data_IF_357604741454
#
_entry.id   IF_357604741454
#
_cell.length_a   1.000
_cell.length_b   1.000
_cell.length_c   1.000
_cell.angle_alpha   90.00
_cell.angle_beta   90.00
_cell.angle_gamma   90.00
#
_symmetry.space_group_name_H-M   'P 1'
#
loop_
_entity.id
_entity.type
_entity.pdbx_description
1 polymer ?
#
# COMPACT_ATOMS: atom_id res chain seq x y z
N UNK A 1 1.62 21.33 -9.35
CA UNK A 1 1.02 21.98 -8.56
C UNK A 1 2.36 22.70 -8.66
N UNK A 2 2.31 24.15 -7.93
CA UNK A 2 3.12 24.88 -7.91
C UNK A 2 3.00 25.22 -6.50
N UNK A 3 3.98 25.75 -5.74
CA UNK A 3 4.60 25.94 -4.31
C UNK A 3 3.60 26.30 -3.84
N UNK A 4 2.83 27.68 -4.35
CA UNK A 4 1.87 28.74 -3.78
C UNK A 4 0.67 27.42 -3.37
N UNK A 5 -0.07 26.61 -4.24
CA UNK A 5 -0.88 26.06 -4.02
C UNK A 5 -0.82 24.98 -2.70
N UNK A 6 0.27 24.47 -2.39
CA UNK A 6 0.34 23.66 -1.59
C UNK A 6 0.39 25.17 -0.48
N UNK A 7 1.51 25.83 0.06
CA UNK A 7 1.31 26.61 0.97
C UNK A 7 -0.13 27.35 1.36
N UNK A 8 -1.05 27.88 0.45
CA UNK A 8 -2.40 27.84 1.08
C UNK A 8 -3.35 26.99 1.48
N UNK A 9 -3.12 25.55 1.25
CA UNK A 9 -3.46 24.22 1.80
C UNK A 9 -2.75 24.12 3.01
N UNK A 10 -2.00 24.42 3.41
CA UNK A 10 -1.40 24.34 5.03
C UNK A 10 -1.35 25.25 5.55
N UNK A 11 -1.70 26.26 4.98
CA UNK A 11 -2.16 27.77 5.56
C UNK A 11 -3.28 27.68 6.01
N UNK A 12 -4.51 26.79 5.10
CA UNK A 12 -6.24 25.96 5.63
C UNK A 12 -6.05 25.27 6.73
N UNK A 13 -5.16 24.23 6.43
CA UNK A 13 -4.90 23.17 7.93
C UNK A 13 -4.55 23.60 9.17
N UNK A 14 -3.61 24.80 9.21
CA UNK A 14 -3.14 25.42 10.30
C UNK A 14 -4.09 26.31 11.23
N UNK A 15 -5.46 26.91 10.06
CA UNK A 15 -6.07 27.81 10.31
C UNK A 15 -7.50 26.90 11.16
N UNK A 16 -8.11 25.81 10.32
CA UNK A 16 -8.96 25.01 10.45
C UNK A 16 -8.62 24.08 12.08
N UNK A 17 -7.32 23.94 12.24
CA UNK A 17 -7.03 23.06 13.59
C UNK A 17 -6.76 24.12 14.23
N UNK A 18 -6.73 25.33 14.13
CA UNK A 18 -6.17 26.48 15.10
C UNK A 18 -6.52 26.06 16.53
N UNK A 19 -7.76 25.52 17.06
CA UNK A 19 -7.83 25.23 18.50
C UNK A 19 -7.32 23.67 19.24
N UNK A 20 -6.88 22.88 18.05
CA UNK A 20 -6.55 22.03 18.60
C UNK A 20 -5.09 21.71 18.56
N UNK A 21 -4.34 22.62 18.01
CA UNK A 21 -2.77 22.72 18.13
C UNK A 21 -2.34 23.08 19.94
N UNK A 22 -1.30 22.01 20.17
CA UNK A 22 -1.10 22.79 21.25
C UNK A 22 -0.31 24.24 21.77
N UNK A 23 -0.66 24.78 23.04
CA UNK A 23 -0.21 26.23 23.34
C UNK A 23 1.29 26.19 23.01
N UNK A 24 2.26 25.67 23.00
CA UNK A 24 3.55 26.17 22.39
C UNK A 24 3.32 26.05 20.88
N UNK A 25 3.15 25.05 20.20
CA UNK A 25 2.78 25.49 18.65
C UNK A 25 2.32 26.76 18.32
N UNK A 26 1.04 27.37 18.54
CA UNK A 26 0.23 28.46 18.60
C UNK A 26 1.34 29.87 18.80
N UNK A 27 2.07 29.53 19.98
CA UNK A 27 2.64 30.54 20.89
C UNK A 27 3.45 31.10 19.40
N UNK A 28 4.20 30.09 19.09
CA UNK A 28 5.60 29.91 18.00
C UNK A 28 4.86 30.45 16.92
N UNK A 29 3.86 30.15 16.29
CA UNK A 29 2.95 30.93 15.45
C UNK A 29 2.89 32.45 15.31
N UNK A 30 2.70 32.71 16.60
CA UNK A 30 2.14 33.89 17.01
C UNK A 30 2.88 34.54 16.77
N UNK A 31 3.87 34.84 17.44
CA UNK A 31 5.47 35.30 18.21
C UNK A 31 6.37 35.30 17.21
N UNK A 32 6.17 34.54 15.79
CA UNK A 32 6.78 34.93 14.72
C UNK A 32 6.17 35.95 13.47
N UNK A 33 5.18 36.04 13.90
CA UNK A 33 3.61 37.21 13.72
C UNK A 33 2.69 36.52 12.24
N UNK A 34 3.13 35.13 11.77
CA UNK A 34 2.43 34.76 10.92
C UNK A 34 0.77 34.26 10.99
N UNK A 35 0.54 34.29 12.38
CA UNK A 35 -0.66 33.66 12.49
C UNK A 35 -1.54 34.61 13.71
N UNK A 36 -2.41 35.41 13.86
CA UNK A 36 -3.59 35.92 14.84
C UNK A 36 -3.86 35.26 16.09
N UNK A 37 -4.50 35.90 17.02
CA UNK A 37 -4.86 34.74 18.03
C UNK A 37 -5.82 33.78 18.06
N UNK A 38 -7.35 34.15 16.95
CA UNK A 38 -7.37 33.34 16.58
C UNK A 38 -7.44 32.18 14.84
N UNK A 39 -5.57 32.27 15.39
CA UNK A 39 -5.62 31.07 13.78
C UNK A 39 -5.78 31.92 12.13
N UNK A 40 -6.02 33.21 12.43
CA UNK A 40 -6.03 33.68 10.73
C UNK A 40 -4.68 34.12 10.42
N UNK A 41 -4.54 33.52 9.43
CA UNK A 41 -2.86 34.16 8.69
C UNK A 41 -2.87 35.70 8.63
N UNK A 42 -1.65 36.12 8.98
CA UNK A 42 -1.65 37.72 8.79
C UNK A 42 -0.90 38.15 7.45
N UNK A 43 -1.70 38.96 6.56
CA UNK A 43 -1.37 38.56 5.17
C UNK A 43 0.07 39.84 5.45
N UNK A 44 0.56 40.51 6.04
CA UNK A 44 1.49 41.37 6.64
C UNK A 44 2.79 40.71 6.77
N UNK A 45 2.77 39.58 7.84
CA UNK A 45 3.92 38.91 8.11
C UNK A 45 4.92 39.41 7.45
N UNK A 46 6.22 40.57 7.80
CA UNK A 46 7.13 41.22 7.28
C UNK A 46 7.96 39.87 6.29
N UNK A 47 8.35 39.85 5.55
CA UNK A 47 9.90 39.16 5.18
C UNK A 47 10.98 39.33 5.58
N UNK A 48 11.45 38.50 6.53
CA UNK A 48 12.36 38.37 7.42
C UNK A 48 12.93 37.04 7.45
N UNK A 49 14.29 37.12 7.40
CA UNK A 49 15.20 35.78 7.37
C UNK A 49 15.06 34.99 8.52
N UNK A 50 14.82 34.03 8.32
CA UNK A 50 15.15 33.04 9.38
C UNK A 50 13.57 32.35 9.95
N UNK A 51 12.84 32.72 10.85
CA UNK A 51 11.58 31.86 11.37
C UNK A 51 10.64 32.50 10.23
N UNK A 52 10.50 33.23 9.08
CA UNK A 52 9.82 32.95 7.71
C UNK A 52 9.70 31.97 6.90
N UNK A 53 11.09 31.75 6.60
CA UNK A 53 11.09 30.47 5.52
C UNK A 53 10.95 29.31 6.31
N UNK A 54 11.35 28.99 7.52
CA UNK A 54 10.69 27.64 8.04
C UNK A 54 9.44 27.69 8.23
N UNK A 55 8.30 28.58 8.35
CA UNK A 55 6.89 28.47 8.67
C UNK A 55 6.63 28.44 7.17
N UNK A 56 7.18 28.98 6.28
CA UNK A 56 6.36 28.75 4.51
C UNK A 56 7.09 27.19 4.58
N UNK A 57 8.03 26.12 4.97
CA UNK A 57 8.48 24.97 4.50
C UNK A 57 7.35 24.44 5.24
N UNK A 58 7.03 24.63 6.55
CA UNK A 58 5.80 24.27 7.12
C UNK A 58 4.37 24.16 6.51
N UNK A 59 4.06 25.11 5.84
CA UNK A 59 2.96 25.68 5.38
C UNK A 59 3.37 24.70 4.39
N UNK A 60 3.89 24.59 3.33
CA UNK A 60 3.76 23.62 2.18
C UNK A 60 4.03 22.51 2.60
N UNK A 61 4.83 21.89 3.39
CA UNK A 61 4.85 20.28 3.63
C UNK A 61 3.18 20.10 4.27
N UNK A 62 2.63 20.41 5.09
CA UNK A 62 1.27 20.23 5.17
C UNK A 62 0.12 20.28 4.49
N UNK A 63 0.78 21.37 3.67
CA UNK A 63 -0.44 21.42 2.58
C UNK A 63 0.03 20.18 1.64
N UNK A 64 1.10 19.39 1.06
CA UNK A 64 1.76 18.43 0.52
C UNK A 64 1.09 17.42 1.01
N UNK A 65 1.26 17.29 2.19
CA UNK A 65 0.51 15.98 2.96
C UNK A 65 -1.28 16.36 2.81
N UNK A 66 -1.65 17.24 3.18
CA UNK A 66 -3.26 17.61 3.50
C UNK A 66 -3.66 17.06 1.98
N UNK A 67 -3.07 17.88 1.01
CA UNK A 67 -3.72 17.39 -0.29
C UNK A 67 -3.60 15.92 -0.97
N UNK A 68 -2.62 15.64 -0.61
CA UNK A 68 -2.08 13.95 -1.20
C UNK A 68 -3.27 13.02 -0.10
N UNK A 69 -3.85 13.07 1.36
CA UNK A 69 -4.84 12.97 1.95
C UNK A 69 -6.20 13.02 1.49
N UNK A 70 -6.64 14.07 1.13
CA UNK A 70 -7.83 14.25 0.19
C UNK A 70 -7.67 14.31 -1.19
N UNK A 71 -6.64 13.53 -1.72
CA UNK A 71 -6.56 13.50 -3.07
C UNK A 71 -6.65 14.44 -3.76
N UNK A 72 -6.73 15.44 -3.50
CA UNK A 72 -6.91 16.92 -4.17
C UNK A 72 -5.62 17.39 -5.11
N UNK A 73 -4.73 16.55 -4.89
CA UNK A 73 -3.44 17.06 -5.61
C UNK A 73 -2.89 16.07 -6.53
N UNK A 74 -2.04 16.34 -7.00
CA UNK A 74 -0.98 15.19 -7.79
C UNK A 74 -0.20 14.39 -6.82
N UNK A 75 -0.28 12.70 -7.41
CA UNK A 75 -0.27 11.76 -6.01
C UNK A 75 1.56 11.76 -5.86
N UNK A 76 1.64 12.14 -4.43
CA UNK A 76 3.82 11.83 -4.09
C UNK A 76 4.01 10.97 -4.31
N UNK A 77 5.60 11.12 -4.55
CA UNK A 77 6.15 9.72 -4.62
C UNK A 77 6.47 9.49 -3.20
N UNK A 78 6.53 8.35 -2.82
CA UNK A 78 7.46 7.90 -1.46
C UNK A 78 7.90 8.65 -0.59
N UNK A 79 9.18 9.32 -1.27
CA UNK A 79 10.41 9.84 -0.92
C UNK A 79 9.79 11.25 -0.78
N UNK A 80 8.71 11.73 -1.41
CA UNK A 80 8.42 13.29 -0.98
C UNK A 80 7.47 12.96 0.20
N UNK A 81 6.66 12.15 0.07
CA UNK A 81 5.86 12.10 1.41
C UNK A 81 6.48 11.92 2.63
N UNK A 82 7.81 10.95 2.25
CA UNK A 82 9.11 10.56 3.47
C UNK A 82 9.77 11.91 4.02
N UNK A 83 9.94 12.56 3.33
CA UNK A 83 10.50 14.35 3.10
C UNK A 83 9.73 15.08 4.29
N UNK A 84 8.75 15.41 4.04
CA UNK A 84 7.73 16.15 4.56
C UNK A 84 7.30 15.61 5.64
N UNK A 85 7.12 14.46 6.10
CA UNK A 85 7.25 13.55 7.28
C UNK A 85 8.36 13.98 8.41
N UNK A 86 9.74 13.93 7.32
CA UNK A 86 11.14 14.41 8.20
C UNK A 86 10.98 15.18 8.70
N UNK A 87 11.04 17.02 8.01
CA UNK A 87 10.66 18.24 8.48
C UNK A 87 9.59 18.51 9.25
N UNK A 88 8.22 18.02 9.06
CA UNK A 88 7.41 17.55 10.67
C UNK A 88 8.36 17.20 11.86
N UNK A 89 9.05 15.93 11.74
CA UNK A 89 8.98 15.85 13.06
C UNK A 89 10.86 15.48 13.37
N UNK A 90 11.72 16.32 12.50
CA UNK A 90 12.57 16.53 13.07
C UNK A 90 13.12 18.15 12.77
N UNK A 91 11.85 18.64 12.92
CA UNK A 91 11.64 20.06 13.79
C UNK A 91 11.35 20.51 14.83
N UNK A 92 11.87 20.52 16.18
CA UNK A 92 11.18 20.75 17.40
C UNK A 92 10.17 21.38 17.61
N UNK A 93 9.72 23.00 16.60
CA UNK A 93 8.78 23.63 17.13
C UNK A 93 7.70 23.00 15.69
N UNK A 94 7.49 22.20 15.46
CA UNK A 94 6.83 21.41 13.91
C UNK A 94 6.23 19.90 15.23
N UNK A 95 6.76 19.49 16.16
CA UNK A 95 6.13 18.26 16.83
C UNK A 95 5.32 18.95 16.91
N UNK A 96 3.92 19.39 16.88
CA UNK A 96 2.40 19.74 17.27
C UNK A 96 1.49 17.88 16.98
N UNK A 97 0.77 17.22 17.92
CA UNK A 97 0.27 15.96 17.67
C UNK A 97 -0.48 16.15 16.25
N UNK A 98 -0.91 17.48 15.84
CA UNK A 98 -1.70 17.74 14.93
C UNK A 98 -1.15 17.18 13.87
N UNK A 99 -0.08 17.92 13.78
CA UNK A 99 0.84 17.72 12.46
C UNK A 99 1.39 16.25 12.10
N UNK A 100 1.96 15.65 13.21
CA UNK A 100 2.06 14.58 13.86
C UNK A 100 1.30 13.18 12.78
N UNK A 101 -0.57 13.80 13.87
CA UNK A 101 -0.99 12.98 12.90
C UNK A 101 -1.56 13.03 11.07
N UNK A 102 -0.97 14.54 10.67
CA UNK A 102 -1.35 14.10 9.20
C UNK A 102 -0.47 13.79 8.62
N UNK A 103 0.88 13.90 9.23
CA UNK A 103 2.05 13.18 8.42
C UNK A 103 1.70 11.33 8.41
N UNK A 104 1.48 10.85 9.75
CA UNK A 104 0.96 9.50 9.75
C UNK A 104 -0.02 8.73 8.75
N UNK A 105 -0.87 9.65 8.32
CA UNK A 105 -2.10 9.06 7.92
C UNK A 105 -1.84 9.40 6.18
N UNK A 106 -0.59 10.39 6.12
CA UNK A 106 -0.04 10.42 4.39
C UNK A 106 0.67 9.28 4.27
N UNK A 107 1.38 9.12 5.39
CA UNK A 107 2.54 7.95 5.64
C UNK A 107 1.79 6.77 4.95
N UNK A 108 0.64 6.33 5.94
CA UNK A 108 -0.37 5.46 5.69
C UNK A 108 -0.84 5.18 4.45
N UNK A 109 -1.41 5.80 3.69
CA UNK A 109 -2.05 6.20 2.57
C UNK A 109 -0.95 5.76 1.44
N UNK A 110 0.42 6.16 1.61
CA UNK A 110 1.22 6.23 0.76
C UNK A 110 1.66 4.40 0.17
N UNK A 111 1.94 3.90 1.48
CA UNK A 111 2.15 2.70 2.39
C UNK A 111 0.95 1.49 1.56
N UNK A 112 -0.33 2.16 1.70
CA UNK A 112 -1.44 1.32 1.74
C UNK A 112 -1.31 1.18 -0.54
N UNK A 113 -1.24 2.47 -0.93
CA UNK A 113 -1.08 2.50 -2.85
C UNK A 113 -0.06 1.78 -2.66
N UNK A 114 0.87 2.29 -2.38
CA UNK A 114 2.66 1.64 -2.61
C UNK A 114 2.64 -0.42 -2.82
N UNK A 115 1.37 -1.03 -1.41
CA UNK A 115 1.26 -2.14 -1.08
C UNK A 115 0.48 -2.98 -2.11
N UNK A 116 -0.36 -2.07 -2.84
CA UNK A 116 -1.48 -2.24 -3.30
C UNK A 116 -0.67 -3.22 -4.71
N UNK A 117 -0.85 -4.79 -4.72
CA UNK A 117 -0.09 -5.69 -5.85
C UNK A 117 -1.21 -5.55 -7.04
N UNK A 118 0.02 -5.34 -7.77
CA UNK A 118 -0.62 -4.90 -9.42
C UNK A 118 -1.85 -5.69 -9.50
N UNK A 119 -3.00 -5.28 -9.76
CA UNK A 119 -4.61 -5.40 -9.84
C UNK A 119 -4.69 -6.03 -11.61
N UNK A 120 -3.61 -6.74 -11.79
CA UNK A 120 -4.03 -7.79 -12.97
C UNK A 120 -4.97 -8.70 -12.23
N UNK A 121 -6.39 -8.65 -12.60
CA UNK A 121 -7.61 -8.99 -11.92
C UNK A 121 -6.83 -10.58 -11.76
N UNK A 122 -6.62 -10.91 -10.46
CA UNK A 122 -6.52 -12.41 -10.04
C UNK A 122 -7.22 -13.66 -10.69
N UNK A 123 -8.92 -13.07 -10.47
CA UNK A 123 -9.78 -13.47 -11.27
C UNK A 123 -9.65 -14.12 -12.51
N UNK A 124 -9.26 -13.14 -13.54
CA UNK A 124 -8.89 -13.58 -14.54
C UNK A 124 -7.81 -13.88 -15.00
N UNK A 125 -6.68 -13.84 -14.24
CA UNK A 125 -5.75 -15.05 -13.87
C UNK A 125 -5.92 -16.82 -14.39
N UNK A 126 -6.87 -16.60 -12.88
CA UNK A 126 -7.23 -18.01 -12.57
C UNK A 126 -7.97 -18.49 -13.37
N UNK A 127 -9.11 -17.73 -14.25
CA UNK A 127 -9.95 -18.13 -14.71
C UNK A 127 -8.86 -18.50 -16.15
N UNK A 128 -8.23 -17.86 -16.93
CA UNK A 128 -7.32 -18.18 -17.91
C UNK A 128 -6.98 -19.59 -17.60
N UNK A 129 -6.28 -19.96 -16.40
CA UNK A 129 -5.41 -20.95 -15.82
C UNK A 129 -6.37 -22.20 -16.11
N UNK A 130 -7.46 -21.89 -15.93
CA UNK A 130 -8.92 -22.89 -15.75
C UNK A 130 -9.18 -23.13 -17.14
N UNK A 131 -9.28 -22.02 -18.11
CA UNK A 131 -9.59 -22.64 -18.85
C UNK A 131 -8.51 -23.10 -19.67
N UNK A 132 -7.28 -22.82 -19.80
CA UNK A 132 -6.00 -23.71 -20.37
C UNK A 132 -6.00 -25.28 -19.81
N UNK A 133 -6.23 -25.09 -18.39
CA UNK A 133 -6.59 -27.01 -17.78
C UNK A 133 -8.06 -27.31 -18.53
N UNK A 134 -9.03 -26.89 -18.79
CA UNK A 134 -10.12 -27.44 -19.12
C UNK A 134 -10.20 -27.95 -20.91
N UNK A 135 -9.40 -27.12 -21.52
CA UNK A 135 -8.97 -27.13 -23.11
C UNK A 135 -8.12 -28.43 -23.06
N UNK A 136 -6.95 -28.61 -21.80
CA UNK A 136 -6.25 -29.73 -22.47
C UNK A 136 -6.53 -31.04 -21.65
N UNK A 137 -7.17 -31.06 -20.90
CA UNK A 137 -7.97 -32.03 -20.50
C UNK A 137 -9.04 -32.25 -21.33
N UNK A 138 -9.84 -31.95 -22.08
CA UNK A 138 -10.54 -32.14 -22.79
C UNK A 138 -9.67 -32.92 -24.14
N UNK A 139 -8.62 -32.28 -24.99
CA UNK A 139 -8.11 -32.72 -26.13
C UNK A 139 -7.32 -33.71 -25.35
N UNK A 140 -6.97 -34.32 -24.60
CA UNK A 140 -6.71 -35.49 -23.67
C UNK A 140 -8.18 -36.43 -23.81
N UNK A 141 -9.08 -36.15 -23.33
CA UNK A 141 -10.11 -37.54 -23.15
C UNK A 141 -10.31 -37.65 -24.36
N UNK A 142 -10.18 -36.82 -25.41
CA UNK A 142 -10.60 -36.76 -26.64
C UNK A 142 -9.60 -38.04 -27.72
N UNK A 143 -8.34 -37.51 -26.74
CA UNK A 143 -7.59 -38.18 -27.65
C UNK A 143 -6.97 -39.99 -27.21
N UNK A 144 -6.75 -40.04 -25.91
CA UNK A 144 -6.76 -40.86 -25.12
C UNK A 144 -7.60 -42.69 -26.27
N UNK A 145 -8.79 -41.94 -25.91
CA UNK A 145 -9.72 -43.74 -26.45
C UNK A 145 -9.81 -43.79 -28.11
N UNK A 146 -9.22 -42.87 -29.06
CA UNK A 146 -8.73 -42.72 -30.37
C UNK A 146 -7.22 -43.43 -30.27
N UNK A 147 -6.37 -43.26 -29.16
CA UNK A 147 -4.92 -43.88 -29.50
C UNK A 147 -5.32 -45.39 -28.92
N UNK A 148 -6.12 -45.53 -28.38
CA UNK A 148 -6.49 -47.24 -27.98
C UNK A 148 -7.11 -47.60 -28.44
N UNK A 149 -8.08 -47.22 -29.25
CA UNK A 149 -9.08 -47.91 -30.45
C UNK A 149 -8.14 -48.57 -31.34
N UNK A 150 -6.95 -47.19 -32.09
CA UNK A 150 -6.00 -47.68 -32.77
C UNK A 150 -5.17 -48.73 -32.49
N UNK A 151 -4.93 -48.74 -31.49
CA UNK A 151 -4.14 -50.03 -30.83
C UNK A 151 -4.60 -51.40 -30.85
N UNK A 152 -6.04 -51.62 -29.90
CA UNK A 152 -7.08 -52.70 -30.28
C UNK A 152 -6.91 -52.91 -31.64
N UNK A 153 -7.23 -52.00 -32.87
CA UNK A 153 -7.31 -52.48 -34.20
C UNK A 153 -6.25 -53.32 -34.62
N UNK A 154 -4.98 -52.50 -34.62
CA UNK A 154 -3.74 -52.77 -34.83
C UNK A 154 -3.78 -54.23 -34.08
N UNK A 155 -3.59 -54.49 -32.83
CA UNK A 155 -3.70 -55.54 -32.03
C UNK A 155 -4.80 -56.71 -32.40
N UNK A 156 -5.75 -56.58 -33.12
CA UNK A 156 -6.81 -57.25 -33.98
C UNK A 156 -6.09 -57.97 -35.15
N UNK A 157 -5.78 -57.12 -35.80
CA UNK A 157 -4.82 -57.14 -36.91
C UNK A 157 -3.84 -58.54 -37.24
N UNK A 158 -2.98 -58.57 -36.06
CA UNK A 158 -1.98 -58.96 -36.08
C UNK A 158 -1.23 -57.41 -36.05
N UNK A 159 -1.22 -56.50 -36.77
CA UNK A 159 -0.63 -54.92 -36.56
C UNK A 159 0.97 -54.89 -35.79
N UNK A 160 1.29 -55.53 -34.86
CA UNK A 160 2.62 -55.17 -33.81
C UNK A 160 3.19 -53.80 -34.02
N UNK A 161 3.24 -53.36 -34.82
CA UNK A 161 3.61 -51.94 -35.15
C UNK A 161 2.97 -50.97 -35.03
N UNK A 162 1.35 -51.07 -35.14
CA UNK A 162 0.66 -50.29 -34.88
C UNK A 162 -0.06 -50.51 -34.28
N UNK A 163 -0.16 -52.02 -33.24
CA UNK A 163 -0.79 -52.04 -32.02
C UNK A 163 0.10 -50.86 -30.59
N UNK A 164 1.72 -51.23 -31.34
CA UNK A 164 2.63 -50.63 -30.36
C UNK A 164 2.37 -49.32 -30.26
N UNK A 165 2.78 -48.16 -31.57
CA UNK A 165 2.24 -47.11 -31.49
C UNK A 165 1.07 -46.36 -30.95
N UNK A 166 0.05 -47.25 -31.00
CA UNK A 166 -1.25 -46.98 -30.38
C UNK A 166 -1.14 -46.66 -29.19
N UNK A 167 -0.35 -47.65 -28.11
CA UNK A 167 -0.32 -47.83 -27.04
C UNK A 167 0.98 -46.63 -26.54
N UNK A 168 1.85 -46.49 -27.00
CA UNK A 168 3.27 -45.46 -27.28
C UNK A 168 2.06 -43.94 -27.27
N UNK A 169 1.44 -43.58 -28.63
CA UNK A 169 0.28 -42.79 -28.38
C UNK A 169 -0.03 -42.04 -27.23
N UNK A 170 -0.86 -43.26 -26.51
CA UNK A 170 -1.72 -43.55 -25.17
C UNK A 170 -0.90 -43.17 -23.89
N UNK A 171 0.18 -43.57 -23.82
CA UNK A 171 1.44 -43.45 -22.75
C UNK A 171 2.09 -41.98 -22.89
N UNK A 172 2.07 -41.25 -23.99
CA UNK A 172 2.38 -39.81 -24.31
C UNK A 172 0.93 -38.61 -23.55
N UNK A 173 0.02 -39.02 -24.61
CA UNK A 173 -0.86 -38.63 -24.20
C UNK A 173 -1.37 -38.50 -22.55
N UNK A 174 -1.45 -39.42 -21.97
CA UNK A 174 -1.19 -39.55 -20.46
C UNK A 174 -0.46 -39.14 -19.27
N UNK A 175 1.15 -38.79 -20.08
CA UNK A 175 1.96 -38.62 -19.08
C UNK A 175 2.40 -37.05 -19.50
N UNK A 176 1.67 -36.34 -20.57
CA UNK A 176 1.56 -34.65 -21.31
C UNK A 176 0.14 -34.63 -20.03
N UNK A 177 -0.97 -35.08 -20.07
CA UNK A 177 -1.46 -34.56 -19.50
C UNK A 177 -1.50 -34.80 -17.67
N UNK A 178 -0.79 -35.80 -16.93
CA UNK A 178 -0.62 -35.74 -15.61
C UNK A 178 0.56 -34.83 -15.58
N UNK A 179 1.54 -34.11 -16.59
CA UNK A 179 2.40 -33.44 -15.89
C UNK A 179 1.46 -31.79 -16.42
N UNK A 180 0.54 -31.50 -17.03
CA UNK A 180 -0.42 -30.42 -17.17
C UNK A 180 -0.98 -30.26 -15.89
N UNK A 181 -1.55 -31.14 -15.48
CA UNK A 181 -2.55 -31.34 -13.83
C UNK A 181 -1.36 -30.97 -13.10
N UNK A 182 -0.47 -31.57 -12.96
CA UNK A 182 0.69 -31.10 -11.92
C UNK A 182 1.22 -29.81 -11.85
N UNK A 183 1.44 -29.25 -13.61
CA UNK A 183 1.87 -27.44 -13.20
C UNK A 183 0.62 -26.57 -12.76
N UNK A 184 -0.20 -26.98 -13.36
CA UNK A 184 -1.74 -26.14 -13.09
C UNK A 184 -2.39 -26.16 -11.43
N UNK A 185 -1.85 -27.62 -10.68
CA UNK A 185 -1.78 -27.04 -8.92
C UNK A 185 -0.91 -26.64 -8.47
N UNK A 186 0.13 -26.39 -9.01
CA UNK A 186 0.90 -25.14 -8.66
C UNK A 186 0.76 -23.91 -8.43
N UNK A 187 0.22 -23.58 -10.00
CA UNK A 187 -0.20 -22.26 -10.40
C UNK A 187 -1.21 -21.92 -9.56
N UNK A 188 -2.31 -22.68 -9.18
CA UNK A 188 -3.24 -22.13 -8.98
C UNK A 188 -3.10 -21.71 -7.02
N UNK A 189 -2.32 -23.15 -6.50
CA UNK A 189 -1.85 -22.66 -5.36
C UNK A 189 -1.00 -21.45 -4.75
N UNK A 190 0.08 -21.14 -6.15
CA UNK A 190 0.97 -19.75 -5.99
C UNK A 190 -0.29 -18.64 -6.18
N UNK A 191 -1.48 -18.59 -6.77
CA UNK A 191 -2.29 -17.74 -6.95
C UNK A 191 -3.46 -17.46 -5.89
N UNK A 192 -3.46 -18.98 -5.49
CA UNK A 192 -4.63 -18.65 -4.13
C UNK A 192 -3.85 -18.23 -2.78
N UNK A 193 -2.38 -18.34 -2.46
CA UNK A 193 -1.24 -17.73 -2.04
C UNK A 193 -1.40 -15.95 -1.96
N UNK A 194 -1.36 -16.01 -3.52
CA UNK A 194 -1.87 -14.00 -3.58
C UNK A 194 -3.02 -13.92 -3.04
N UNK A 195 -3.96 -14.27 -3.23
CA UNK A 195 -5.72 -13.90 -2.88
C UNK A 195 -5.67 -13.67 -1.18
N UNK A 196 -5.45 -14.99 -0.88
CA UNK A 196 -4.71 -14.65 0.96
C UNK A 196 -4.26 -13.72 0.92
N UNK A 197 -3.15 -13.15 0.57
CA UNK A 197 -1.64 -12.03 0.90
C UNK A 197 -3.00 -11.00 0.56
N UNK A 198 -3.26 -10.77 -0.53
CA UNK A 198 -4.69 -9.85 -0.64
C UNK A 198 -5.70 -9.66 0.09
N UNK A 199 -5.86 -10.44 0.54
CA UNK A 199 -7.14 -10.16 1.23
C UNK A 199 -6.84 -10.17 3.10
N UNK A 200 -5.68 -10.83 3.46
CA UNK A 200 -4.45 -9.93 4.88
C UNK A 200 -4.54 -8.49 4.18
N UNK A 201 -3.97 -8.44 3.54
CA UNK A 201 -3.74 -7.03 3.39
C UNK A 201 -4.93 -5.90 3.39
N UNK A 202 -5.93 -6.13 2.48
CA UNK A 202 -7.18 -5.29 2.60
C UNK A 202 -7.52 -5.31 4.26
N UNK A 203 -7.77 -6.60 5.19
CA UNK A 203 -7.99 -6.43 6.38
C UNK A 203 -7.38 -5.81 7.29
N UNK A 204 -5.72 -5.39 7.28
CA UNK A 204 -4.80 -4.89 7.52
C UNK A 204 -4.31 -3.35 7.04
N UNK A 205 -4.63 -2.84 6.03
CA UNK A 205 -4.74 -1.63 4.90
C UNK A 205 -5.47 -0.71 5.64
N UNK A 206 -6.77 -1.20 6.57
CA UNK A 206 -7.53 -0.30 7.00
C UNK A 206 -7.02 0.42 8.28
N UNK A 207 -5.77 1.30 8.35
CA UNK A 207 -5.22 2.66 9.06
C UNK A 207 -6.23 3.87 9.23
N UNK A 208 -7.25 3.75 8.56
CA UNK A 208 -7.85 5.29 8.60
C UNK A 208 -8.85 5.11 9.81
N UNK A 209 -9.37 4.25 10.88
CA UNK A 209 -10.19 4.51 12.02
C UNK A 209 -9.97 3.83 13.37
N UNK A 210 -8.07 3.62 13.68
CA UNK A 210 -8.48 3.34 14.94
C UNK A 210 -7.72 4.59 15.89
N UNK A 211 -9.05 4.95 16.74
CA UNK A 211 -8.32 5.87 17.76
C UNK A 211 -7.17 5.50 18.03
N UNK A 212 -6.16 5.95 17.92
CA UNK A 212 -4.82 6.40 19.03
C UNK A 212 -4.78 5.15 20.13
N UNK A 213 -3.77 4.38 19.69
CA UNK A 213 -3.31 3.71 21.39
C UNK A 213 -2.20 2.88 20.18
N UNK A 214 -0.39 3.68 19.69
CA UNK A 214 0.52 3.17 19.56
C UNK A 214 1.32 2.21 19.14
N UNK A 215 0.90 1.29 20.22
CA UNK A 215 1.25 -0.43 19.94
C UNK A 215 0.70 -1.00 19.08
N UNK A 216 -0.78 -0.40 18.11
CA UNK A 216 -1.48 -1.33 17.63
C UNK A 216 -0.55 -0.67 15.58
N UNK A 217 0.11 0.30 15.74
CA UNK A 217 0.20 0.87 14.80
C UNK A 217 2.19 0.21 14.60
N UNK A 218 3.17 0.31 15.43
CA UNK A 218 4.32 -0.47 15.37
C UNK A 218 4.31 -1.74 14.87
N UNK A 219 3.34 -2.54 14.99
CA UNK A 219 3.10 -3.72 14.99
C UNK A 219 2.65 -4.07 13.58
N UNK A 220 1.30 -3.07 12.64
CA UNK A 220 1.22 -3.04 11.46
C UNK A 220 2.25 -2.95 10.00
N UNK A 221 2.80 -1.65 11.27
CA UNK A 221 4.07 -1.63 10.14
C UNK A 221 5.28 -2.69 9.74
N UNK A 222 5.31 -3.34 11.51
CA UNK A 222 6.21 -4.50 11.19
C UNK A 222 5.96 -5.74 9.94
N UNK A 223 4.18 -5.65 10.38
CA UNK A 223 3.23 -6.78 9.43
C UNK A 223 3.66 -6.42 7.95
N UNK A 224 3.79 -5.36 8.05
CA UNK A 224 4.04 -4.65 6.35
C UNK A 224 4.91 -5.08 5.86
N UNK A 225 6.32 -4.93 6.93
CA UNK A 225 7.77 -5.46 5.96
C UNK A 225 7.55 -6.66 5.77
N UNK A 226 6.54 -7.39 6.80
CA UNK A 226 7.21 -9.25 6.76
C UNK A 226 6.19 -9.64 5.34
N UNK A 227 5.59 -8.62 4.75
CA UNK A 227 5.15 -9.30 3.77
C UNK A 227 5.73 -8.54 2.38
N UNK A 228 6.67 -8.03 2.34
CA UNK A 228 7.71 -7.09 1.62
C UNK A 228 7.73 -5.82 0.99
N UNK A 229 6.51 -5.21 1.65
CA UNK A 229 6.35 -3.81 1.27
C UNK A 229 8.14 -3.22 1.93
N UNK A 230 8.54 -2.16 1.29
CA UNK A 230 9.20 -1.57 1.79
C UNK A 230 8.76 -0.48 2.83
N UNK A 231 8.85 -0.68 3.99
CA UNK A 231 8.59 0.41 4.70
C UNK A 231 9.21 1.84 5.09
N UNK A 232 9.11 2.95 4.71
CA UNK A 232 10.51 3.75 5.24
C UNK A 232 10.88 4.16 6.81
N UNK A 233 11.58 3.94 7.47
CA UNK A 233 12.35 4.29 8.60
C UNK A 233 11.78 5.24 9.32
N UNK A 234 11.33 6.41 8.60
CA UNK A 234 10.29 7.34 8.91
C UNK A 234 8.94 7.23 9.67
N UNK A 235 8.14 5.98 9.62
CA UNK A 235 6.85 5.45 9.68
C UNK A 235 7.10 5.17 10.40
N UNK A 236 8.27 4.35 11.12
CA UNK A 236 8.67 4.12 12.79
C UNK A 236 9.04 5.34 13.43
N UNK A 237 9.49 5.95 13.02
CA UNK A 237 9.77 7.07 13.74
C UNK A 237 8.58 8.29 14.01
N UNK A 238 7.53 8.22 13.21
CA UNK A 238 5.80 8.78 13.24
C UNK A 238 5.39 7.99 14.44
N UNK A 239 5.46 6.73 14.30
CA UNK A 239 4.68 6.21 15.26
C UNK A 239 5.07 6.42 16.81
N UNK A 240 6.52 6.26 17.24
CA UNK A 240 7.09 6.53 18.28
C UNK A 240 6.66 8.18 18.88
N UNK A 241 6.67 8.98 18.09
CA UNK A 241 6.73 10.49 18.14
C UNK A 241 5.45 10.84 18.61
N UNK A 242 4.32 9.61 17.98
CA UNK A 242 2.83 10.20 18.17
C UNK A 242 2.50 9.47 19.77
N UNK A 243 3.05 8.12 20.34
CA UNK A 243 3.23 7.36 21.44
C UNK A 243 3.24 8.32 22.18
N UNK A 244 4.81 8.90 22.33
CA UNK A 244 5.31 10.02 23.63
C UNK A 244 4.62 11.15 23.66
N UNK A 245 3.82 11.75 22.37
CA UNK A 245 2.99 12.91 22.49
C UNK A 245 1.84 12.69 23.39
N UNK A 246 0.79 11.30 22.77
CA UNK A 246 -0.72 10.55 23.61
C UNK A 246 0.05 10.43 24.83
N UNK A 247 0.97 9.79 25.52
CA UNK A 247 1.64 9.49 26.70
C UNK A 247 1.57 10.81 27.56
N UNK A 248 2.06 12.27 26.60
CA UNK A 248 2.23 13.26 27.66
C UNK A 248 0.86 13.71 28.04
N UNK A 249 0.01 14.15 26.97
CA UNK A 249 -1.04 14.34 27.16
C UNK A 249 -1.87 13.72 27.95
N UNK A 250 -1.99 12.48 28.31
CA UNK A 250 -2.88 11.57 29.15
C UNK A 250 -2.08 12.02 30.72
N UNK A 251 -0.69 12.26 30.51
CA UNK A 251 -0.33 12.48 31.65
C UNK A 251 -0.21 13.99 32.24
N UNK A 252 -0.87 14.79 31.64
CA UNK A 252 -1.32 16.26 31.77
C UNK A 252 -2.86 16.15 32.22
N UNK A 253 -3.90 15.31 32.26
CA UNK A 253 -4.98 15.47 32.90
C UNK A 253 -5.07 14.90 33.89
N UNK A 254 -4.29 13.75 34.39
CA UNK A 254 -4.48 12.81 35.85
C UNK A 254 -3.77 13.55 36.73
#
# INVERSE_FOLDING_TARGET
>A
MTDESSQQAGQKFISDHWLHLSSRTRLTLRKAGFYGEKGARNPESERGFGPYERIRELEAALGRLSNHVEGAGAALSVDEVALACREILYVPEWRDPEFIRLAFRAMASQLRDAAAPPIAPIEARRDAARWRARAATALAVAALPLAMAWALVGGWRGQLVEASAGLYAAAVVGAALAWVVRRQSGTLRSLDLEQQRLQAWERHALMDDVPVIGAGHRFRLEQLASCGVVVPPIAFDLVAALEVETGRQLESIG
#
